data_IF_860860297302
#
_entry.id   IF_860860297302
#
_cell.length_a   1.000
_cell.length_b   1.000
_cell.length_c   1.000
_cell.angle_alpha   90.00
_cell.angle_beta   90.00
_cell.angle_gamma   90.00
#
_symmetry.space_group_name_H-M   'P 1'
#
loop_
_entity.id
_entity.type
_entity.pdbx_description
1 polymer ?
#
# COMPACT_ATOMS: atom_id res chain seq x y z
N UNK A 1 59.49 57.45 36.07
CA UNK A 1 59.01 57.86 34.78
C UNK A 1 59.19 56.71 34.05
N UNK A 2 58.16 56.40 33.37
CA UNK A 2 56.79 56.05 32.82
C UNK A 2 56.42 54.76 32.54
N UNK A 3 55.07 54.52 33.15
CA UNK A 3 54.52 52.88 33.09
C UNK A 3 53.63 53.09 32.01
N UNK A 4 52.99 52.09 31.04
CA UNK A 4 52.54 51.81 29.97
C UNK A 4 51.85 51.05 30.59
N UNK A 5 50.10 51.20 29.90
CA UNK A 5 49.30 50.50 30.65
C UNK A 5 49.09 49.64 29.69
N UNK A 6 48.65 48.69 29.86
CA UNK A 6 48.33 47.30 28.73
C UNK A 6 46.71 47.54 28.74
N UNK A 7 46.26 47.91 27.36
CA UNK A 7 45.08 47.88 27.11
C UNK A 7 44.19 46.09 26.47
N UNK A 8 43.35 45.78 27.47
CA UNK A 8 43.03 44.32 27.47
C UNK A 8 41.49 45.05 26.84
N UNK A 9 41.62 44.82 25.21
CA UNK A 9 40.02 45.12 24.77
C UNK A 9 40.38 44.37 23.39
N UNK A 10 38.91 44.11 23.37
CA UNK A 10 38.81 43.12 22.41
C UNK A 10 37.86 42.00 21.62
N UNK A 11 38.27 40.83 23.28
CA UNK A 11 37.32 39.66 23.12
C UNK A 11 36.35 39.55 23.47
N UNK A 12 35.61 40.22 23.61
CA UNK A 12 33.80 39.86 24.35
C UNK A 12 32.67 40.09 22.76
N UNK A 13 33.49 40.22 21.59
CA UNK A 13 32.15 40.03 20.63
C UNK A 13 32.30 38.52 19.83
N UNK A 14 33.56 38.03 20.18
CA UNK A 14 34.36 36.74 19.66
C UNK A 14 32.81 35.21 19.97
N UNK A 15 33.48 35.71 21.54
CA UNK A 15 32.15 34.77 22.66
C UNK A 15 30.61 34.67 22.52
N UNK A 16 30.49 35.81 22.35
CA UNK A 16 29.24 36.50 21.75
C UNK A 16 28.23 36.06 20.35
N UNK A 17 29.22 34.98 19.46
CA UNK A 17 28.90 34.39 18.38
C UNK A 17 28.87 33.26 18.67
N UNK A 18 30.18 32.64 19.30
CA UNK A 18 29.90 31.32 19.36
C UNK A 18 28.89 30.92 20.37
N UNK A 19 28.13 31.53 20.87
CA UNK A 19 27.39 30.71 22.24
C UNK A 19 26.08 30.78 21.22
N UNK A 20 25.51 31.75 20.14
CA UNK A 20 24.43 32.09 19.52
C UNK A 20 24.83 30.86 18.47
N UNK A 21 25.61 30.53 18.01
CA UNK A 21 25.97 29.23 17.27
C UNK A 21 25.32 27.77 17.93
N UNK A 22 26.25 27.55 18.72
CA UNK A 22 25.80 26.10 20.03
C UNK A 22 24.47 26.60 20.11
N UNK A 23 23.70 27.62 20.62
CA UNK A 23 22.16 27.68 20.31
C UNK A 23 21.59 27.03 19.19
N UNK A 24 21.76 27.40 18.01
CA UNK A 24 21.19 27.13 17.24
C UNK A 24 21.54 25.70 16.38
N UNK A 25 22.64 25.02 16.89
CA UNK A 25 22.57 23.65 16.91
C UNK A 25 21.98 22.56 17.36
N UNK A 26 20.97 22.76 18.37
CA UNK A 26 20.22 22.38 19.10
C UNK A 26 19.21 22.05 18.29
N UNK A 27 18.11 22.35 17.03
CA UNK A 27 17.36 23.15 16.48
C UNK A 27 16.94 22.03 15.16
N UNK A 28 17.28 21.14 15.32
CA UNK A 28 16.54 20.09 14.21
C UNK A 28 15.49 19.22 14.96
N UNK A 29 14.43 19.07 14.85
CA UNK A 29 13.12 18.41 15.19
C UNK A 29 12.64 17.37 14.67
N UNK A 30 12.71 16.66 15.99
CA UNK A 30 12.16 15.12 15.95
C UNK A 30 13.62 13.96 15.95
N UNK A 31 13.35 12.91 17.07
CA UNK A 31 14.33 11.88 16.80
C UNK A 31 14.31 11.05 15.69
N UNK A 32 15.30 10.91 15.36
CA UNK A 32 15.14 9.87 14.25
C UNK A 32 14.50 8.35 14.29
N UNK A 33 14.14 7.72 13.13
CA UNK A 33 13.32 6.72 13.65
C UNK A 33 13.90 5.17 14.38
N UNK A 34 13.40 5.10 15.11
CA UNK A 34 14.21 3.40 16.13
C UNK A 34 13.11 2.79 15.75
N UNK A 35 13.22 1.52 15.04
CA UNK A 35 13.03 0.56 14.87
C UNK A 35 11.89 -0.25 16.11
N UNK A 36 11.00 -0.33 16.62
CA UNK A 36 10.44 -0.98 17.63
C UNK A 36 11.33 -2.54 18.27
N UNK A 37 12.15 -2.78 19.42
CA UNK A 37 12.12 -4.24 19.44
C UNK A 37 11.30 -5.29 19.59
N UNK A 38 11.14 -6.39 18.59
CA UNK A 38 10.30 -7.31 18.75
C UNK A 38 10.46 -8.60 19.65
N UNK A 39 9.70 -9.01 20.10
CA UNK A 39 10.40 -10.06 21.09
C UNK A 39 9.43 -11.25 20.51
N UNK A 40 10.31 -11.90 19.45
CA UNK A 40 9.50 -12.79 19.08
C UNK A 40 10.90 -13.92 18.74
N UNK A 41 10.18 -15.27 19.05
CA UNK A 41 10.98 -16.18 18.93
C UNK A 41 12.38 -16.29 17.45
N UNK A 42 13.74 -16.82 18.35
CA UNK A 42 14.34 -17.39 16.70
C UNK A 42 14.39 -17.95 16.64
N UNK A 43 13.96 -19.36 16.45
CA UNK A 43 13.19 -20.71 15.93
C UNK A 43 11.60 -20.80 16.23
N UNK A 44 10.48 -20.78 14.83
CA UNK A 44 9.62 -21.56 15.04
C UNK A 44 9.74 -22.78 14.99
N UNK A 45 8.95 -24.01 15.60
CA UNK A 45 9.22 -25.37 16.10
C UNK A 45 9.19 -26.10 14.98
N UNK A 46 8.67 -25.78 13.31
CA UNK A 46 8.54 -26.25 11.99
C UNK A 46 9.74 -25.88 11.51
N UNK A 47 10.82 -25.31 12.00
CA UNK A 47 11.96 -24.68 10.67
C UNK A 47 12.62 -25.80 10.34
N UNK A 48 12.61 -25.46 9.00
CA UNK A 48 13.89 -26.70 8.13
C UNK A 48 15.12 -26.73 8.61
N UNK A 49 15.69 -27.94 8.67
CA UNK A 49 17.27 -28.11 9.27
C UNK A 49 18.41 -27.30 8.41
N UNK A 50 17.64 -27.16 6.77
CA UNK A 50 18.81 -26.70 6.56
C UNK A 50 18.20 -24.81 5.68
N UNK A 51 19.14 -23.93 6.61
CA UNK A 51 18.81 -22.30 6.41
C UNK A 51 19.48 -22.27 5.31
N UNK A 52 19.15 -22.35 3.74
CA UNK A 52 19.45 -21.34 2.67
C UNK A 52 18.29 -20.48 2.31
N UNK A 53 18.81 -19.12 3.18
CA UNK A 53 17.69 -18.24 2.47
C UNK A 53 17.12 -18.30 1.19
N UNK A 54 15.87 -18.31 0.84
CA UNK A 54 15.11 -18.32 -0.44
C UNK A 54 15.43 -17.04 -0.77
N UNK A 55 15.99 -17.04 -2.13
CA UNK A 55 16.03 -15.71 -2.57
C UNK A 55 14.71 -15.06 -3.47
N UNK A 56 14.93 -13.59 -2.50
CA UNK A 56 13.40 -12.76 -2.80
C UNK A 56 12.45 -13.17 -4.04
N UNK A 57 13.24 -13.27 -5.08
CA UNK A 57 12.66 -13.49 -6.55
C UNK A 57 11.89 -14.99 -6.44
N UNK A 58 12.25 -15.73 -5.66
CA UNK A 58 12.10 -17.17 -5.85
C UNK A 58 10.58 -17.34 -4.65
N UNK A 59 10.85 -16.02 -3.83
CA UNK A 59 9.48 -15.93 -2.61
C UNK A 59 8.36 -15.17 -3.45
N UNK A 60 8.77 -14.30 -4.12
CA UNK A 60 7.66 -13.40 -5.21
C UNK A 60 6.70 -14.52 -6.08
N UNK A 61 7.70 -15.70 -6.50
CA UNK A 61 7.05 -16.88 -7.66
C UNK A 61 6.84 -18.31 -7.04
N UNK A 62 6.09 -18.10 -5.42
CA UNK A 62 6.06 -19.28 -4.92
C UNK A 62 5.37 -20.34 -5.21
N UNK A 63 4.11 -19.50 -5.95
CA UNK A 63 2.99 -20.93 -6.60
C UNK A 63 3.79 -21.71 -7.85
N UNK A 64 4.70 -21.27 -8.48
CA UNK A 64 5.62 -22.24 -9.63
C UNK A 64 5.99 -22.96 -9.23
N UNK A 65 6.01 -23.11 -7.53
CA UNK A 65 6.43 -24.37 -7.14
C UNK A 65 5.31 -25.70 -7.18
N UNK A 66 4.21 -25.49 -6.89
CA UNK A 66 2.99 -26.16 -7.54
C UNK A 66 3.30 -26.98 -8.96
N UNK A 67 4.17 -26.67 -9.54
CA UNK A 67 4.45 -27.11 -11.60
C UNK A 67 3.58 -27.14 -12.10
N UNK A 68 1.69 -26.20 -12.10
CA UNK A 68 1.21 -26.38 -13.14
C UNK A 68 1.08 -24.92 -14.02
N UNK A 69 1.20 -25.32 -15.32
CA UNK A 69 1.13 -24.06 -15.80
C UNK A 69 0.03 -23.27 -16.36
N UNK A 70 -1.14 -23.90 -16.34
CA UNK A 70 -2.12 -23.51 -16.36
C UNK A 70 -2.39 -22.38 -15.11
N UNK A 71 -1.98 -22.89 -13.69
CA UNK A 71 -2.23 -21.87 -12.59
C UNK A 71 -1.04 -20.68 -12.78
N UNK A 72 -0.36 -20.63 -13.54
CA UNK A 72 0.48 -19.68 -13.55
C UNK A 72 0.02 -18.74 -15.18
N UNK A 73 -0.90 -19.18 -15.68
CA UNK A 73 -1.40 -18.26 -16.79
C UNK A 73 -2.59 -17.72 -16.50
N UNK A 74 -3.21 -18.35 -14.97
CA UNK A 74 -4.17 -18.07 -14.08
C UNK A 74 -3.87 -16.44 -13.66
N UNK A 75 -2.85 -16.84 -12.65
CA UNK A 75 -2.26 -15.79 -11.75
C UNK A 75 -1.72 -14.11 -12.35
N UNK A 76 -1.24 -14.92 -13.81
CA UNK A 76 -0.72 -13.82 -14.59
C UNK A 76 -2.09 -12.73 -14.86
N UNK A 77 -3.00 -13.51 -15.16
CA UNK A 77 -4.66 -13.07 -15.72
C UNK A 77 -5.15 -11.98 -14.58
N UNK A 78 -4.98 -12.69 -13.46
CA UNK A 78 -5.70 -12.24 -12.49
C UNK A 78 -4.68 -11.14 -11.84
N UNK A 79 -3.64 -10.87 -11.95
CA UNK A 79 -2.69 -9.88 -11.38
C UNK A 79 -2.72 -8.97 -12.42
N UNK A 80 -3.25 -9.03 -13.82
CA UNK A 80 -2.99 -7.77 -14.78
C UNK A 80 -4.45 -7.35 -14.76
N UNK A 81 -6.02 -8.34 -14.78
CA UNK A 81 -7.02 -7.66 -14.45
C UNK A 81 -7.59 -7.31 -13.07
N UNK A 82 -7.18 -7.52 -12.02
CA UNK A 82 -7.54 -7.39 -10.71
C UNK A 82 -7.53 -5.86 -10.41
N UNK A 83 -9.06 -5.23 -9.93
CA UNK A 83 -8.96 -3.70 -9.43
C UNK A 83 -8.18 -3.59 -8.69
N UNK A 84 -8.21 -4.19 -7.57
CA UNK A 84 -7.92 -4.30 -6.12
C UNK A 84 -6.23 -3.70 -6.05
N UNK A 85 -5.54 -4.86 -7.09
CA UNK A 85 -3.88 -4.59 -7.97
C UNK A 85 -3.80 -2.69 -8.09
N UNK A 86 -5.03 -2.20 -9.22
CA UNK A 86 -5.17 -1.09 -9.73
C UNK A 86 -4.93 -0.21 -9.09
N UNK A 87 -6.21 -0.08 -7.95
CA UNK A 87 -6.23 0.46 -6.79
C UNK A 87 -5.33 0.99 -5.88
N UNK A 88 -4.36 -0.14 -5.40
CA UNK A 88 -2.80 0.04 -4.92
C UNK A 88 -1.93 0.58 -5.79
N UNK A 89 -2.09 0.57 -7.10
CA UNK A 89 -0.94 1.30 -7.86
C UNK A 89 -1.51 2.69 -8.00
N UNK A 90 -2.52 3.30 -8.02
CA UNK A 90 -3.31 4.36 -7.63
C UNK A 90 -3.07 5.29 -6.62
N UNK A 91 -2.77 4.71 -5.30
CA UNK A 91 -2.14 4.63 -3.97
C UNK A 91 -0.78 5.46 -4.04
N UNK A 92 -0.21 4.58 -4.93
CA UNK A 92 1.22 4.84 -5.02
C UNK A 92 2.06 6.27 -5.59
N UNK A 93 0.34 6.05 -6.62
CA UNK A 93 0.95 7.83 -7.46
C UNK A 93 0.18 8.67 -6.82
N UNK A 94 -0.91 8.61 -6.16
CA UNK A 94 -1.19 9.58 -4.87
C UNK A 94 0.11 9.79 -3.98
N UNK A 95 0.16 8.89 -3.31
CA UNK A 95 1.78 8.70 -1.94
C UNK A 95 2.99 10.26 -3.19
N UNK A 96 3.65 9.92 -4.07
CA UNK A 96 4.49 10.39 -5.04
C UNK A 96 4.21 11.74 -5.24
N UNK A 97 2.26 12.13 -5.36
CA UNK A 97 1.81 13.31 -5.80
C UNK A 97 1.88 14.00 -4.13
N UNK A 98 1.30 13.53 -3.41
CA UNK A 98 1.53 13.98 -1.89
C UNK A 98 3.08 14.85 -1.45
N UNK A 99 3.82 13.68 -1.92
CA UNK A 99 4.99 13.69 -1.73
C UNK A 99 5.78 15.07 -2.55
N UNK A 100 5.26 15.34 -3.39
CA UNK A 100 5.32 16.45 -4.25
C UNK A 100 4.98 17.38 -3.78
N UNK A 101 3.54 17.48 -3.19
CA UNK A 101 3.07 18.69 -2.64
C UNK A 101 3.73 19.17 -1.74
N UNK A 102 4.55 18.37 -0.63
CA UNK A 102 5.31 18.02 0.42
C UNK A 102 6.28 19.17 0.21
N UNK A 103 7.39 18.39 -1.12
CA UNK A 103 8.30 19.40 -1.72
C UNK A 103 8.29 20.65 -1.83
N UNK A 104 6.87 21.15 -2.53
CA UNK A 104 6.46 22.36 -3.02
C UNK A 104 6.05 23.56 -1.82
N UNK A 105 6.33 22.90 -0.82
CA UNK A 105 6.35 23.47 1.10
C UNK A 105 7.98 24.04 1.13
N UNK A 106 9.23 23.37 0.31
CA UNK A 106 10.34 23.94 0.34
C UNK A 106 10.60 24.90 -0.52
N UNK A 107 9.64 25.16 -1.15
CA UNK A 107 9.85 26.58 -2.73
C UNK A 107 9.42 27.32 -2.49
N UNK A 108 9.53 28.47 -2.55
CA UNK A 108 8.83 29.99 -2.65
C UNK A 108 7.54 29.76 -3.56
N UNK A 109 6.32 30.07 -2.85
CA UNK A 109 5.38 30.14 -2.93
C UNK A 109 5.04 31.71 -3.49
N UNK A 110 4.68 31.28 -5.42
CA UNK A 110 4.33 32.82 -5.55
C UNK A 110 2.45 32.52 -6.13
N UNK A 111 1.97 33.57 -5.74
CA UNK A 111 0.19 34.02 -5.41
C UNK A 111 -0.08 35.14 -6.62
N UNK A 112 -0.78 35.24 -7.28
CA UNK A 112 -1.27 36.28 -8.19
C UNK A 112 -2.72 36.07 -7.47
N UNK A 113 -3.64 37.61 -7.43
CA UNK A 113 -4.29 38.46 -7.36
C UNK A 113 -5.25 39.10 -7.88
N UNK A 114 -6.38 39.34 -8.23
CA UNK A 114 -7.56 40.58 -8.83
C UNK A 114 -8.79 40.65 -8.32
N UNK A 115 -9.01 41.62 -7.63
CA UNK A 115 -9.91 41.95 -6.76
C UNK A 115 -10.98 42.78 -7.44
N UNK A 116 -12.30 43.16 -7.49
CA UNK A 116 -13.12 44.30 -8.29
C UNK A 116 -14.28 44.34 -6.69
N UNK A 117 -14.37 45.45 -6.26
CA UNK A 117 -15.21 45.71 -5.30
C UNK A 117 -15.84 47.10 -5.51
N UNK A 118 -16.79 47.11 -5.43
CA UNK A 118 -18.17 48.35 -5.63
C UNK A 118 -19.06 48.48 -4.12
N UNK A 119 -18.75 49.54 -3.44
CA UNK A 119 -19.12 50.12 -2.32
C UNK A 119 -20.23 51.05 -2.57
N UNK A 120 -21.62 51.03 -1.73
CA UNK A 120 -22.09 52.26 -1.92
C UNK A 120 -22.50 52.88 -0.99
N UNK A 121 -22.00 54.51 -0.51
CA UNK A 121 -22.27 54.90 0.83
C UNK A 121 -23.62 56.02 0.75
N UNK A 122 -24.63 55.61 1.39
CA UNK A 122 -26.54 56.10 1.67
C UNK A 122 -26.02 57.47 1.72
N UNK A 123 -26.93 58.43 1.33
CA UNK A 123 -26.88 59.74 1.31
C UNK A 123 -26.78 60.42 2.96
N UNK A 124 -27.32 59.54 3.82
CA UNK A 124 -27.64 59.74 5.47
C UNK A 124 -26.22 59.55 5.95
N UNK A 125 -25.11 58.83 5.53
CA UNK A 125 -23.74 58.71 5.92
C UNK A 125 -22.82 59.30 5.23
N UNK A 126 -23.24 60.18 4.17
CA UNK A 126 -21.90 60.71 2.93
C UNK A 126 -21.69 62.28 3.28
N UNK A 127 -20.43 62.06 3.47
CA UNK A 127 -20.26 63.26 3.48
C UNK A 127 -20.60 64.86 2.41
N UNK A 128 -21.21 64.23 1.15
CA UNK A 128 -21.53 64.69 0.05
C UNK A 128 -23.09 65.31 0.32
N UNK A 129 -23.74 64.00 1.21
CA UNK A 129 -25.21 64.62 1.61
C UNK A 129 -25.97 63.76 0.32
N UNK A 130 -25.33 62.93 -0.52
CA UNK A 130 -25.83 62.20 -1.58
C UNK A 130 -25.52 60.76 -1.79
N UNK A 131 -25.91 59.70 -2.44
CA UNK A 131 -25.24 58.76 -2.32
C UNK A 131 -24.17 58.90 -3.59
N UNK A 132 -23.26 58.15 -2.31
CA UNK A 132 -21.84 57.65 -3.53
C UNK A 132 -21.70 56.12 -3.72
N UNK A 133 -21.50 55.86 -4.94
CA UNK A 133 -21.21 54.35 -5.41
C UNK A 133 -19.68 55.22 -5.79
N UNK A 134 -18.75 53.65 -5.46
CA UNK A 134 -17.40 53.53 -5.56
C UNK A 134 -16.96 52.22 -6.01
N UNK A 135 -16.35 51.91 -7.38
CA UNK A 135 -15.61 50.96 -7.53
C UNK A 135 -14.01 50.73 -7.43
N UNK A 136 -13.50 50.02 -6.74
CA UNK A 136 -12.19 49.71 -6.47
C UNK A 136 -12.16 48.49 -7.66
N UNK A 137 -10.43 48.48 -8.28
CA UNK A 137 -10.49 47.40 -8.90
C UNK A 137 -8.52 47.26 -8.13
N UNK A 138 -8.56 45.98 -7.87
CA UNK A 138 -7.18 45.62 -7.28
C UNK A 138 -6.11 44.69 -8.30
N UNK A 139 -5.37 44.22 -8.31
CA UNK A 139 -4.36 43.20 -8.94
C UNK A 139 -3.09 43.13 -8.81
N UNK A 140 -2.25 42.60 -7.88
CA UNK A 140 -1.33 42.02 -8.03
C UNK A 140 -0.61 40.67 -7.66
N UNK A 141 0.65 40.13 -7.71
CA UNK A 141 1.07 39.10 -6.92
C UNK A 141 1.89 39.30 -6.11
N UNK A 142 1.96 38.02 -4.95
CA UNK A 142 2.68 38.37 -3.91
C UNK A 142 3.68 36.94 -4.05
N UNK A 143 4.73 36.54 -3.22
CA UNK A 143 5.10 36.05 -3.17
C UNK A 143 6.14 35.84 -1.57
N UNK A 144 5.66 34.48 -1.13
CA UNK A 144 6.02 34.04 0.14
C UNK A 144 7.43 32.64 0.53
N UNK A 145 8.07 33.10 1.18
CA UNK A 145 9.20 31.48 1.02
C UNK A 145 9.50 31.53 2.96
N UNK A 146 9.82 30.30 3.80
CA UNK A 146 9.92 30.01 4.57
C UNK A 146 11.12 29.66 4.60
N UNK A 147 12.02 29.69 5.64
CA UNK A 147 13.16 29.62 5.57
C UNK A 147 12.98 28.18 6.94
N UNK A 148 13.08 27.24 6.30
CA UNK A 148 13.07 26.00 7.42
C UNK A 148 14.33 25.96 8.04
N UNK A 149 14.93 26.66 9.23
CA UNK A 149 15.70 26.65 10.26
C UNK A 149 16.02 25.65 10.94
N UNK A 150 14.58 25.22 11.26
CA UNK A 150 13.84 24.18 12.08
C UNK A 150 14.51 22.33 11.73
N UNK A 151 13.98 22.49 10.42
CA UNK A 151 13.54 21.09 9.61
C UNK A 151 12.89 20.92 9.49
N UNK A 152 11.32 21.49 10.30
CA UNK A 152 10.07 21.18 10.05
C UNK A 152 9.38 20.66 8.28
N UNK A 153 9.88 21.37 7.43
CA UNK A 153 9.27 20.83 6.34
C UNK A 153 10.28 19.95 5.94
N UNK A 154 11.45 19.76 5.91
CA UNK A 154 12.05 19.12 5.81
C UNK A 154 12.00 17.41 6.22
N UNK A 155 11.34 17.56 7.59
CA UNK A 155 10.80 15.94 8.14
C UNK A 155 9.32 16.11 7.84
N UNK A 156 8.90 16.94 7.08
CA UNK A 156 7.34 16.89 6.61
C UNK A 156 7.80 15.60 5.16
N UNK A 157 8.76 16.31 4.48
CA UNK A 157 9.16 15.98 2.97
C UNK A 157 9.95 13.98 3.46
N UNK A 158 9.92 13.83 4.57
CA UNK A 158 11.01 12.65 4.90
C UNK A 158 9.81 11.52 5.12
N UNK A 159 9.17 12.22 5.97
CA UNK A 159 7.61 11.40 6.01
C UNK A 159 6.86 11.03 4.77
N UNK A 160 6.44 12.02 4.02
CA UNK A 160 5.96 11.69 2.98
C UNK A 160 6.45 10.92 1.80
N UNK A 161 7.91 10.46 2.13
CA UNK A 161 8.48 9.32 1.26
C UNK A 161 8.03 8.10 1.33
N UNK A 162 8.64 7.99 3.28
CA UNK A 162 8.15 6.85 3.91
C UNK A 162 6.60 6.73 3.37
N UNK A 163 5.88 7.33 3.20
CA UNK A 163 4.89 7.04 2.80
C UNK A 163 4.61 6.48 1.70
N UNK A 164 5.63 6.67 0.66
CA UNK A 164 5.39 6.23 -0.44
C UNK A 164 6.14 4.45 -0.56
N UNK A 165 6.99 4.71 0.36
CA UNK A 165 7.78 2.87 0.88
C UNK A 165 6.54 1.94 1.28
N UNK A 166 5.65 3.47 2.47
CA UNK A 166 4.05 2.08 2.53
C UNK A 166 3.38 1.89 1.88
N UNK A 167 3.13 2.58 0.74
CA UNK A 167 2.34 2.41 -0.47
C UNK A 167 2.75 1.62 -1.58
N UNK A 168 4.14 0.91 -1.26
CA UNK A 168 4.96 0.05 -2.30
C UNK A 168 4.19 -0.80 -1.46
N UNK A 169 4.53 -1.46 0.20
CA UNK A 169 4.60 -2.69 0.71
C UNK A 169 2.99 -2.91 0.53
N UNK A 170 2.23 -2.17 0.30
CA UNK A 170 0.32 -2.32 0.75
C UNK A 170 -0.02 -2.83 -0.72
N UNK A 171 0.72 -2.68 -1.96
CA UNK A 171 0.67 -3.64 -3.13
C UNK A 171 1.26 -4.43 -2.94
N UNK A 172 2.34 -4.62 -2.33
CA UNK A 172 2.90 -6.36 -2.50
C UNK A 172 1.76 -6.98 -1.46
N UNK A 173 1.44 -6.25 -0.51
CA UNK A 173 0.28 -7.15 0.65
C UNK A 173 -0.77 -7.65 -0.56
N UNK A 174 -1.42 -6.61 -1.17
CA UNK A 174 -2.29 -6.91 -1.96
C UNK A 174 -2.48 -8.22 -3.14
N UNK A 175 -0.86 -7.92 -3.59
CA UNK A 175 -0.28 -8.91 -4.45
C UNK A 175 -0.29 -10.84 -3.80
N UNK A 176 0.02 -10.51 -2.03
CA UNK A 176 0.82 -11.79 -1.67
C UNK A 176 -1.15 -12.68 -1.62
N UNK A 177 -2.32 -11.69 -1.62
CA UNK A 177 -3.44 -11.87 -0.86
C UNK A 177 -3.75 -12.29 -2.07
N UNK A 178 -4.11 -12.06 -3.34
CA UNK A 178 -4.76 -11.81 -4.68
C UNK A 178 -3.94 -13.27 -4.91
N UNK A 179 -2.74 -13.69 -4.95
CA UNK A 179 -1.99 -14.64 -5.61
C UNK A 179 -2.23 -15.80 -4.83
N UNK A 180 -2.65 -15.69 -2.96
CA UNK A 180 -2.99 -16.55 -2.67
C UNK A 180 -4.32 -17.47 -2.74
N UNK A 181 -5.17 -16.13 -2.98
CA UNK A 181 -7.07 -17.01 -3.09
C UNK A 181 -6.78 -17.23 -4.46
N UNK A 182 -6.48 -16.75 -5.45
CA UNK A 182 -6.20 -17.63 -6.72
C UNK A 182 -5.88 -18.56 -6.39
N UNK A 183 -4.43 -18.74 -6.23
CA UNK A 183 -4.09 -20.40 -5.57
C UNK A 183 -5.05 -21.50 -5.41
N UNK A 184 -5.99 -21.10 -4.11
CA UNK A 184 -6.83 -21.64 -3.17
C UNK A 184 -7.62 -22.36 -3.90
N UNK A 185 -8.36 -21.34 -4.60
CA UNK A 185 -9.32 -21.60 -5.36
C UNK A 185 -9.08 -22.47 -6.75
N UNK A 186 -8.31 -22.47 -7.22
CA UNK A 186 -7.48 -23.24 -8.06
C UNK A 186 -7.06 -24.95 -7.77
N UNK A 187 -6.70 -24.75 -6.84
CA UNK A 187 -6.32 -26.22 -5.73
C UNK A 187 -7.63 -26.99 -5.67
N UNK A 188 -8.68 -25.88 -5.32
CA UNK A 188 -10.05 -26.71 -4.73
C UNK A 188 -10.73 -26.88 -6.17
N UNK A 189 -10.83 -26.19 -6.90
CA UNK A 189 -11.21 -26.17 -8.22
C UNK A 189 -10.52 -27.53 -9.31
N UNK A 190 -9.43 -27.90 -9.02
CA UNK A 190 -9.03 -29.16 -9.22
C UNK A 190 -9.43 -30.22 -8.43
N UNK A 191 -9.27 -30.38 -7.04
CA UNK A 191 -9.83 -31.55 -6.30
C UNK A 191 -11.53 -31.65 -6.59
N UNK A 192 -12.03 -30.39 -6.77
CA UNK A 192 -12.77 -30.92 -7.66
C UNK A 192 -13.26 -31.70 -8.93
N UNK A 193 -12.92 -31.60 -9.63
CA UNK A 193 -12.85 -32.12 -11.07
C UNK A 193 -11.97 -33.83 -10.94
N UNK A 194 -11.31 -33.69 -9.70
CA UNK A 194 -10.79 -34.81 -8.94
C UNK A 194 -11.92 -35.69 -8.85
N UNK A 195 -12.45 -35.40 -7.82
CA UNK A 195 -13.53 -36.15 -7.27
C UNK A 195 -14.83 -36.20 -8.21
N UNK A 196 -15.17 -35.81 -8.99
CA UNK A 196 -16.22 -35.62 -9.73
C UNK A 196 -15.40 -36.83 -11.53
N UNK A 197 -14.22 -37.08 -11.66
CA UNK A 197 -14.00 -38.28 -12.67
C UNK A 197 -13.95 -39.72 -11.98
N UNK A 198 -13.79 -39.66 -10.59
CA UNK A 198 -13.54 -40.65 -9.48
C UNK A 198 -15.28 -41.14 -9.26
N UNK A 199 -16.21 -40.32 -8.98
CA UNK A 199 -17.39 -40.29 -8.98
C UNK A 199 -17.74 -40.98 -10.51
N UNK A 200 -17.33 -40.56 -11.60
CA UNK A 200 -17.44 -40.95 -12.89
C UNK A 200 -17.62 -42.46 -13.04
N UNK A 201 -16.18 -42.70 -13.06
CA UNK A 201 -15.41 -44.37 -13.10
C UNK A 201 -16.02 -45.33 -12.01
N UNK A 202 -16.46 -44.37 -11.03
CA UNK A 202 -17.15 -45.64 -10.04
C UNK A 202 -18.62 -45.61 -10.43
N UNK A 203 -19.42 -45.00 -10.78
CA UNK A 203 -20.58 -45.26 -11.69
C UNK A 203 -20.58 -45.99 -12.72
N UNK A 204 -19.60 -45.80 -13.64
CA UNK A 204 -19.63 -46.52 -15.16
C UNK A 204 -19.52 -48.22 -14.58
N UNK A 205 -18.11 -48.95 -13.30
CA UNK A 205 -17.86 -49.97 -13.21
C UNK A 205 -19.47 -50.31 -12.35
N UNK A 206 -20.25 -49.87 -11.57
CA UNK A 206 -21.60 -50.13 -10.95
C UNK A 206 -22.42 -50.64 -12.09
N UNK A 207 -22.30 -49.70 -13.10
CA UNK A 207 -23.68 -50.21 -14.31
C UNK A 207 -22.98 -51.11 -15.16
N UNK A 208 -21.55 -51.77 -15.02
CA UNK A 208 -21.31 -52.62 -15.83
C UNK A 208 -21.68 -54.42 -14.73
N UNK A 209 -21.30 -53.99 -13.30
CA UNK A 209 -21.39 -54.66 -12.66
C UNK A 209 -22.80 -55.68 -12.46
N UNK A 210 -24.09 -54.22 -12.87
CA UNK A 210 -25.30 -54.36 -12.60
C UNK A 210 -25.87 -55.17 -13.84
N UNK A 211 -24.97 -54.89 -15.28
CA UNK A 211 -25.29 -55.44 -16.53
C UNK A 211 -24.84 -56.61 -16.31
N UNK A 212 -23.66 -57.31 -15.96
CA UNK A 212 -23.29 -58.83 -15.49
C UNK A 212 -24.13 -59.48 -14.81
N UNK A 213 -24.50 -59.21 -13.65
CA UNK A 213 -25.33 -59.94 -12.68
C UNK A 213 -26.63 -60.36 -12.99
N UNK A 214 -27.43 -58.64 -13.87
CA UNK A 214 -28.60 -59.05 -15.06
C UNK A 214 -28.35 -60.19 -15.74
N UNK A 215 -27.02 -59.90 -16.54
CA UNK A 215 -27.36 -61.29 -17.63
C UNK A 215 -27.00 -62.78 -17.02
N UNK A 216 -26.17 -62.68 -15.86
CA UNK A 216 -26.09 -63.91 -14.87
C UNK A 216 -27.51 -64.77 -14.44
N UNK A 217 -28.09 -63.53 -14.12
CA UNK A 217 -29.40 -63.82 -13.42
C UNK A 217 -31.00 -64.36 -14.40
N UNK A 218 -30.73 -63.56 -15.83
CA UNK A 218 -31.65 -64.13 -16.85
C UNK A 218 -31.36 -65.39 -17.24
N UNK A 219 -29.82 -65.86 -17.11
CA UNK A 219 -29.40 -67.13 -17.33
C UNK A 219 -29.73 -67.90 -16.47
N UNK A 220 -30.34 -68.09 -15.61
CA UNK A 220 -30.51 -68.80 -14.16
C UNK A 220 -29.75 -69.35 -13.51
N UNK A 221 -27.92 -68.50 -13.77
CA UNK A 221 -27.15 -69.07 -12.95
C UNK A 221 -26.29 -67.91 -11.91
N UNK A 222 -27.71 -66.84 -11.40
CA UNK A 222 -27.08 -66.52 -10.08
C UNK A 222 -28.30 -66.17 -8.88
N UNK A 223 -28.18 -66.17 -7.71
CA UNK A 223 -29.54 -65.96 -6.56
C UNK A 223 -29.52 -64.47 -7.09
N UNK A 224 -30.89 -64.23 -6.37
CA UNK A 224 -31.71 -63.25 -6.21
C UNK A 224 -30.81 -62.14 -5.42
N UNK A 225 -30.51 -62.96 -4.29
CA UNK A 225 -29.60 -61.84 -3.21
C UNK A 225 -28.20 -61.35 -3.98
N UNK A 226 -28.03 -61.50 -4.56
CA UNK A 226 -26.47 -60.71 -4.67
C UNK A 226 -27.33 -59.77 -6.56
N UNK A 227 -28.58 -59.46 -6.39
CA UNK A 227 -28.51 -58.38 -6.89
C UNK A 227 -28.24 -56.78 -6.00
N UNK A 228 -28.05 -56.21 -6.92
CA UNK A 228 -27.70 -54.79 -6.26
C UNK A 228 -29.61 -54.11 -5.60
N UNK A 229 -29.45 -53.75 -4.16
CA UNK A 229 -30.13 -53.52 -3.23
C UNK A 229 -31.62 -52.70 -4.08
N UNK A 230 -31.03 -51.85 -5.10
CA UNK A 230 -32.36 -51.19 -6.03
C UNK A 230 -32.88 -51.54 -7.32
N UNK A 231 -32.25 -52.66 -7.56
CA UNK A 231 -32.77 -53.64 -8.66
C UNK A 231 -33.99 -54.42 -8.07
N UNK A 232 -33.94 -55.15 -6.69
CA UNK A 232 -34.64 -55.69 -6.44
C UNK A 232 -36.31 -54.92 -6.19
N UNK A 233 -36.06 -53.54 -5.93
CA UNK A 233 -37.21 -52.78 -5.74
C UNK A 233 -38.10 -52.43 -7.01
N UNK A 234 -37.09 -52.50 -7.96
CA UNK A 234 -38.16 -52.90 -9.31
C UNK A 234 -38.19 -53.45 -10.04
N UNK A 235 -37.89 -54.98 -9.48
CA UNK A 235 -38.21 -56.14 -10.60
C UNK A 235 -40.08 -56.64 -10.02
#
# INVERSE_FOLDING_TARGET
>A
METLPARLGGLPRLAGVGLVVVALAGCAVGPDYAAPGQFLPTNWGNAPKTKKPLEARQLSQWWKKLGDVRLNQIVERAVAGNLDVASAKARIREARATRRQAVGALLPQVDGFGSATRSRTAAATSASGGNTTSNLFQSGFDASFELDLFGANYRNVEAATYGIDAADEDLRSVMLTLIGDVATNYIEARGAQARASLARRTAASQRETEKLTRNKFTAGSASPVRMPSWCRLWA
#
